data_IF_679599002815
#
_entry.id   IF_679599002815
#
_cell.length_a   1.000
_cell.length_b   1.000
_cell.length_c   1.000
_cell.angle_alpha   90.00
_cell.angle_beta   90.00
_cell.angle_gamma   90.00
#
_symmetry.space_group_name_H-M   'P 1'
#
loop_
_entity.id
_entity.type
_entity.pdbx_description
1 polymer ?
#
# COMPACT_ATOMS: atom_id res chain seq x y z
N UNK A 1 -7.99 25.14 -4.49
CA UNK A 1 -9.40 24.29 -4.79
C UNK A 1 -9.27 23.23 -4.26
N UNK A 2 -10.28 23.11 -3.27
CA UNK A 2 -10.73 21.80 -2.76
C UNK A 2 -10.56 20.27 -3.68
N UNK A 3 -9.82 19.41 -3.00
CA UNK A 3 -9.38 18.35 -3.16
C UNK A 3 -11.41 17.48 -3.07
N UNK A 4 -11.96 16.93 -4.14
CA UNK A 4 -12.89 16.77 -3.99
C UNK A 4 -12.99 15.05 -3.79
N UNK A 5 -11.61 14.64 -4.01
CA UNK A 5 -11.98 13.08 -3.74
C UNK A 5 -10.52 12.84 -2.61
N UNK A 6 -10.28 11.81 -2.34
CA UNK A 6 -9.97 11.49 -1.41
C UNK A 6 -9.22 9.93 -1.59
N UNK A 7 -7.75 9.93 -2.52
CA UNK A 7 -7.43 9.11 -2.94
C UNK A 7 -6.93 7.51 -2.21
N UNK A 8 -6.96 6.67 -1.91
CA UNK A 8 -5.95 5.59 -1.19
C UNK A 8 -5.86 4.44 -2.31
N UNK A 9 -4.98 3.71 -2.65
CA UNK A 9 -4.87 2.74 -3.63
C UNK A 9 -3.88 1.91 -2.62
N UNK A 10 -3.89 0.28 -3.53
CA UNK A 10 -3.53 -1.12 -3.54
C UNK A 10 -2.07 -0.74 -4.24
N UNK A 11 -0.81 -1.22 -3.94
CA UNK A 11 0.28 -0.88 -4.31
C UNK A 11 0.26 -2.47 -4.91
N UNK A 12 1.21 -2.93 -5.98
CA UNK A 12 1.61 -4.11 -6.33
C UNK A 12 2.78 -4.25 -5.93
N UNK A 13 2.42 -5.81 -5.36
CA UNK A 13 3.65 -6.26 -4.34
C UNK A 13 4.89 -6.67 -5.06
N UNK A 14 6.01 -6.21 -4.91
CA UNK A 14 6.77 -6.66 -5.85
C UNK A 14 7.60 -8.07 -5.10
N UNK A 15 7.07 -8.44 -4.15
CA UNK A 15 7.50 -10.13 -4.52
C UNK A 15 6.43 -11.09 -4.94
N UNK A 16 7.01 -11.82 -6.16
CA UNK A 16 5.80 -12.51 -6.43
C UNK A 16 5.28 -13.77 -5.49
N UNK A 17 6.26 -13.82 -4.38
CA UNK A 17 5.60 -15.35 -3.59
C UNK A 17 4.79 -14.31 -3.01
N UNK A 18 4.27 -12.88 -2.47
CA UNK A 18 3.20 -12.37 -1.68
C UNK A 18 2.24 -12.14 -2.42
N UNK A 19 1.14 -12.59 -1.65
CA UNK A 19 -0.19 -13.31 -2.53
C UNK A 19 -1.41 -12.56 -1.76
N UNK A 20 -0.57 -12.15 -0.80
CA UNK A 20 -1.76 -11.06 0.28
C UNK A 20 -2.32 -9.94 0.26
N UNK A 21 -3.17 -9.54 -0.03
CA UNK A 21 -3.59 -7.92 -0.01
C UNK A 21 -4.17 -6.97 1.34
N UNK A 22 -4.30 -5.75 1.32
CA UNK A 22 -4.80 -5.03 2.33
C UNK A 22 -6.12 -4.97 2.20
N UNK A 23 -6.82 -5.48 1.63
CA UNK A 23 -8.19 -4.90 1.64
C UNK A 23 -8.72 -6.09 0.55
N UNK A 24 -9.79 -6.93 0.84
CA UNK A 24 -9.92 -7.78 -0.26
C UNK A 24 -11.40 -6.85 -1.03
N UNK A 25 -11.99 -7.68 -1.80
CA UNK A 25 -12.96 -6.70 -2.67
C UNK A 25 -14.45 -6.40 -2.07
N UNK A 26 -14.71 -7.21 -0.90
CA UNK A 26 -15.82 -6.78 -0.07
C UNK A 26 -15.54 -5.71 0.31
N UNK A 27 -14.10 -5.10 1.20
CA UNK A 27 -14.34 -4.36 1.82
C UNK A 27 -14.08 -3.28 1.30
N UNK A 28 -13.43 -3.04 -0.08
CA UNK A 28 -13.36 -1.84 -1.15
C UNK A 28 -14.91 -1.46 -1.11
N UNK A 29 -15.99 -2.58 -1.44
CA UNK A 29 -17.34 -2.21 -1.56
C UNK A 29 -17.63 -1.31 -0.47
N UNK A 30 -17.38 -1.69 0.32
CA UNK A 30 -17.70 -1.34 1.74
C UNK A 30 -17.47 0.41 2.06
N UNK A 31 -15.98 0.26 1.54
CA UNK A 31 -15.52 1.56 2.24
C UNK A 31 -16.16 2.33 0.66
N UNK A 32 -16.37 2.25 0.02
CA UNK A 32 -16.89 3.21 -0.82
C UNK A 32 -18.27 3.32 -0.63
N UNK A 33 -19.32 2.84 -0.10
CA UNK A 33 -20.60 2.78 0.34
C UNK A 33 -20.97 3.43 0.77
N UNK A 34 -19.72 3.58 2.11
CA UNK A 34 -19.80 4.50 3.03
C UNK A 34 -19.17 5.70 3.08
N UNK A 35 -18.32 6.00 1.86
CA UNK A 35 -17.56 7.18 2.04
C UNK A 35 -17.36 7.61 0.22
N UNK A 36 -19.04 8.03 -0.12
CA UNK A 36 -18.56 8.56 -1.33
C UNK A 36 -17.69 8.86 -1.89
N UNK A 37 -16.87 9.88 -0.97
CA UNK A 37 -15.89 11.05 -1.92
C UNK A 37 -14.83 10.16 -2.04
N UNK A 38 -14.59 8.63 -1.66
CA UNK A 38 -13.55 8.04 -1.54
C UNK A 38 -12.98 7.52 -2.93
N UNK A 39 -11.64 7.35 -3.69
CA UNK A 39 -11.66 6.94 -4.57
C UNK A 39 -10.33 5.83 -4.13
N UNK A 40 -10.37 4.74 -4.90
CA UNK A 40 -9.98 3.73 -4.77
C UNK A 40 -8.97 2.89 -5.86
N UNK A 41 -7.89 3.17 -5.70
CA UNK A 41 -7.19 2.51 -7.12
C UNK A 41 -6.51 1.50 -6.60
N UNK A 42 -6.46 0.36 -7.70
CA UNK A 42 -5.72 -1.00 -7.33
C UNK A 42 -4.69 -1.13 -8.52
N UNK A 43 -3.71 -1.32 -8.05
CA UNK A 43 -2.14 -1.35 -9.60
C UNK A 43 -2.57 -2.79 -10.11
N UNK A 44 -2.83 -3.52 -10.97
CA UNK A 44 -2.87 -5.05 -11.75
C UNK A 44 -1.98 -5.44 -10.99
N UNK A 45 -2.06 -6.79 -10.64
CA UNK A 45 -1.47 -8.01 -10.39
C UNK A 45 -2.13 -9.49 -10.41
N UNK A 46 -1.21 -10.31 -11.31
CA UNK A 46 -1.51 -11.27 -11.63
C UNK A 46 -1.47 -12.38 -10.37
N UNK A 47 -0.65 -11.76 -9.18
CA UNK A 47 0.14 -12.55 -7.85
C UNK A 47 -1.10 -12.27 -6.83
N UNK A 48 -1.71 -11.71 -6.61
CA UNK A 48 -2.91 -11.27 -6.01
C UNK A 48 -3.49 -12.44 -5.83
N UNK A 49 -4.40 -12.37 -4.77
CA UNK A 49 -5.32 -13.54 -4.45
C UNK A 49 -6.35 -13.20 -4.49
N UNK A 50 -7.00 -11.93 -4.86
CA UNK A 50 -7.73 -11.68 -5.73
C UNK A 50 -8.35 -11.11 -6.97
N UNK A 51 -8.82 -11.42 -8.34
CA UNK A 51 -8.58 -10.71 -9.43
C UNK A 51 -8.47 -9.61 -9.44
N UNK A 52 -8.03 -8.50 -10.33
CA UNK A 52 -8.51 -7.55 -10.76
C UNK A 52 -9.76 -7.11 -10.64
N UNK A 53 -10.42 -8.12 -11.72
CA UNK A 53 -11.62 -7.95 -11.81
C UNK A 53 -12.70 -7.78 -10.46
N UNK A 54 -12.05 -7.98 -9.86
CA UNK A 54 -12.47 -8.27 -8.64
C UNK A 54 -13.11 -7.21 -7.92
N UNK A 55 -11.95 -6.58 -8.10
CA UNK A 55 -11.51 -4.77 -7.14
C UNK A 55 -12.41 -4.07 -8.06
N UNK A 56 -12.31 -4.27 -9.67
CA UNK A 56 -13.16 -3.44 -10.21
C UNK A 56 -14.94 -3.30 -9.97
N UNK A 57 -14.97 -4.68 -9.87
CA UNK A 57 -16.65 -4.98 -10.13
C UNK A 57 -17.09 -4.46 -8.38
N UNK A 58 -15.60 -4.89 -7.66
CA UNK A 58 -16.82 -3.78 -6.24
C UNK A 58 -16.60 -2.07 -6.19
N UNK A 59 -15.85 -1.79 -6.77
CA UNK A 59 -15.99 -0.40 -7.32
C UNK A 59 -14.72 0.56 -7.24
N UNK A 60 -13.23 -0.04 -7.62
CA UNK A 60 -12.48 0.15 -7.44
C UNK A 60 -11.61 0.57 -8.99
N UNK A 61 -10.62 1.46 -9.07
CA UNK A 61 -10.37 1.68 -10.58
C UNK A 61 -8.75 0.78 -10.64
N UNK A 62 -8.79 0.03 -11.65
CA UNK A 62 -7.66 -0.96 -11.84
C UNK A 62 -6.40 0.39 -12.63
N UNK A 63 -5.29 0.55 -11.95
CA UNK A 63 -4.78 1.97 -12.28
C UNK A 63 -3.27 1.86 -12.26
N UNK A 64 -2.02 1.21 -12.96
CA UNK A 64 -0.94 1.24 -13.12
C UNK A 64 -0.09 2.33 -11.91
N UNK A 65 -0.80 3.82 -12.73
CA UNK A 65 -0.21 4.89 -12.02
C UNK A 65 -1.03 5.17 -10.69
N UNK A 66 -0.51 5.21 -9.78
CA UNK A 66 -0.82 5.21 -8.23
C UNK A 66 -0.72 6.60 -7.50
N UNK A 67 0.12 7.26 -8.39
CA UNK A 67 1.08 8.77 -8.37
C UNK A 67 -0.15 9.82 -7.52
N UNK A 68 -1.46 9.62 -7.89
CA UNK A 68 -2.41 10.69 -6.98
C UNK A 68 -3.20 10.49 -6.05
N UNK A 69 -2.70 9.40 -5.54
CA UNK A 69 -2.98 8.46 -4.28
C UNK A 69 -2.54 9.47 -3.11
N UNK A 70 -3.61 9.51 -1.96
CA UNK A 70 -3.01 10.27 -0.73
C UNK A 70 -2.32 9.23 0.52
N UNK A 71 -2.68 8.16 0.08
CA UNK A 71 -2.37 6.67 1.21
C UNK A 71 -2.20 5.57 0.14
N UNK A 72 -1.08 5.24 0.20
CA UNK A 72 -0.59 3.81 -0.53
C UNK A 72 -0.52 2.59 0.21
N UNK A 73 -1.50 1.67 0.36
CA UNK A 73 -1.04 0.65 1.25
C UNK A 73 -0.55 -0.58 0.41
N UNK A 74 0.13 -1.20 1.21
CA UNK A 74 0.76 -2.61 0.81
C UNK A 74 1.16 -3.69 1.98
N UNK A 75 1.65 -4.60 1.57
CA UNK A 75 2.14 -5.88 2.76
C UNK A 75 3.35 -6.11 2.95
N UNK A 76 4.50 -5.97 2.05
CA UNK A 76 5.61 -6.19 1.68
C UNK A 76 6.09 -4.64 1.89
N UNK A 77 8.15 -4.96 2.21
CA UNK A 77 8.27 -3.87 1.99
C UNK A 77 8.24 -3.25 -0.33
N UNK A 78 8.23 -1.71 -0.18
CA UNK A 78 8.12 -1.46 -1.45
C UNK A 78 9.63 -1.21 -1.82
N UNK A 79 9.77 -1.41 -2.94
CA UNK A 79 10.77 -0.90 -3.44
C UNK A 79 11.58 0.22 -3.40
N UNK A 80 12.55 0.84 -2.82
CA UNK A 80 13.04 1.83 -2.38
C UNK A 80 12.86 2.92 -3.88
N UNK A 81 13.77 2.41 -4.74
CA UNK A 81 13.38 2.82 -6.08
C UNK A 81 12.48 3.63 -6.55
N UNK A 82 10.72 2.56 -6.15
CA UNK A 82 9.19 2.80 -6.50
C UNK A 82 8.99 3.36 -5.50
N UNK A 83 9.51 4.12 -4.82
CA UNK A 83 8.99 5.11 -3.88
C UNK A 83 8.23 6.13 -4.60
N UNK A 84 7.18 6.65 -4.10
CA UNK A 84 6.82 8.21 -4.58
C UNK A 84 7.19 9.09 -3.51
N UNK A 85 7.46 10.37 -3.54
CA UNK A 85 7.88 11.76 -2.85
C UNK A 85 6.37 12.08 -2.59
N UNK A 86 6.66 12.43 -0.86
CA UNK A 86 5.71 12.80 -0.74
C UNK A 86 4.06 12.09 -0.77
N UNK A 87 4.23 11.13 -0.58
CA UNK A 87 3.26 9.67 0.00
C UNK A 87 3.09 8.95 1.28
N UNK A 88 1.80 9.10 1.99
CA UNK A 88 2.16 8.20 2.99
C UNK A 88 2.04 6.90 2.51
N UNK A 89 2.89 5.98 3.30
CA UNK A 89 2.47 4.59 2.60
C UNK A 89 2.14 3.52 3.94
N UNK A 90 1.81 2.32 3.72
CA UNK A 90 1.62 1.98 5.49
C UNK A 90 1.54 0.25 4.78
N UNK A 91 2.37 -0.33 5.21
CA UNK A 91 2.85 -1.83 4.98
C UNK A 91 3.84 -2.29 5.96
N UNK A 92 3.97 -3.54 6.21
CA UNK A 92 5.16 -4.21 7.03
C UNK A 92 6.47 -4.13 6.85
N UNK A 93 7.53 -2.94 7.28
CA UNK A 93 8.45 -3.05 6.48
C UNK A 93 9.59 -3.74 7.10
N UNK A 94 9.35 -4.55 8.40
CA UNK A 94 10.17 -5.03 8.99
C UNK A 94 11.68 -4.44 9.58
N UNK A 95 11.49 -3.14 9.08
CA UNK A 95 13.05 -2.10 9.29
C UNK A 95 12.84 -2.25 10.39
N UNK A 96 12.47 -2.73 11.57
CA UNK A 96 12.66 -2.68 12.86
C UNK A 96 13.35 -4.05 13.93
N UNK A 97 13.33 -5.15 12.52
CA UNK A 97 13.36 -5.97 13.63
C UNK A 97 15.17 -5.73 12.93
N UNK A 98 15.62 -6.01 13.94
CA UNK A 98 17.05 -6.08 14.08
C UNK A 98 17.79 -7.73 13.78
N UNK A 99 18.31 -7.85 13.40
CA UNK A 99 18.46 -8.97 12.73
C UNK A 99 18.38 -9.95 14.04
N UNK A 100 19.14 -10.37 14.63
CA UNK A 100 19.24 -11.15 15.42
C UNK A 100 18.64 -11.38 16.29
N UNK A 101 17.49 -10.50 16.72
CA UNK A 101 16.78 -10.65 17.39
C UNK A 101 15.34 -11.49 17.17
N UNK A 102 15.48 -12.66 17.29
CA UNK A 102 14.16 -13.03 16.73
C UNK A 102 13.18 -13.49 17.41
N UNK A 103 12.99 -12.42 18.86
CA UNK A 103 12.38 -13.16 19.81
C UNK A 103 11.11 -11.92 19.67
N UNK A 104 11.73 -10.71 18.53
CA UNK A 104 11.14 -9.53 18.48
C UNK A 104 10.03 -10.01 17.30
N UNK A 105 8.69 -9.53 17.41
CA UNK A 105 7.73 -10.09 16.62
C UNK A 105 7.49 -8.38 16.43
N UNK A 106 7.29 -7.73 15.77
CA UNK A 106 7.08 -6.89 15.67
C UNK A 106 5.86 -7.16 14.16
N UNK A 107 5.07 -6.79 14.83
CA UNK A 107 3.89 -6.70 13.41
C UNK A 107 3.26 -5.93 13.33
N UNK A 108 3.93 -4.58 13.27
CA UNK A 108 3.05 -3.35 12.99
C UNK A 108 2.45 -3.39 11.41
N UNK A 109 1.45 -2.72 11.46
CA UNK A 109 1.27 -2.64 10.09
C UNK A 109 1.90 -0.89 9.49
N UNK A 110 2.33 -0.78 10.04
CA UNK A 110 3.11 0.48 10.69
C UNK A 110 4.35 1.00 9.91
N UNK A 111 4.94 2.09 9.66
CA UNK A 111 5.95 2.37 9.01
C UNK A 111 6.73 1.90 9.87
N UNK A 112 8.02 0.85 9.91
CA UNK A 112 8.95 0.53 10.33
C UNK A 112 10.14 0.24 9.51
N UNK A 113 11.12 0.95 10.20
CA UNK A 113 12.28 1.22 8.62
C UNK A 113 13.72 0.38 8.96
N UNK A 114 13.65 0.30 8.40
CA UNK A 114 15.62 -0.75 8.04
C UNK A 114 16.20 0.64 7.79
N UNK A 115 17.46 0.79 8.32
CA UNK A 115 18.37 1.97 8.22
C UNK A 115 18.60 1.94 6.78
N UNK A 116 18.64 1.11 5.93
CA UNK A 116 18.59 2.02 4.69
C UNK A 116 17.52 2.51 3.90
N UNK A 117 16.34 1.81 4.37
CA UNK A 117 14.87 1.98 4.23
C UNK A 117 14.57 3.65 4.86
N UNK A 118 14.91 3.34 5.92
CA UNK A 118 14.31 4.95 6.22
C UNK A 118 15.65 6.27 6.12
N UNK A 119 16.73 5.99 5.37
CA UNK A 119 17.06 7.03 4.97
C UNK A 119 16.70 7.41 3.38
N UNK A 120 15.98 6.68 2.68
CA UNK A 120 15.34 6.71 1.72
C UNK A 120 14.12 7.72 1.78
N UNK A 121 12.85 6.87 2.97
CA UNK A 121 11.94 7.55 3.43
C UNK A 121 12.00 9.18 3.74
N UNK A 122 13.17 9.27 4.66
CA UNK A 122 13.43 10.71 4.66
C UNK A 122 13.82 11.26 3.60
N UNK A 123 14.61 11.16 3.14
CA UNK A 123 15.22 11.73 1.87
C UNK A 123 13.84 12.35 0.69
N UNK A 124 13.36 11.31 0.38
CA UNK A 124 11.84 11.68 -0.37
C UNK A 124 10.92 12.25 0.60
N UNK A 125 11.05 12.30 1.99
CA UNK A 125 9.86 13.09 2.93
C UNK A 125 8.86 11.81 2.77
N UNK A 126 9.13 10.92 2.84
CA UNK A 126 7.86 10.20 3.12
C UNK A 126 7.68 9.73 4.75
N UNK A 127 6.31 9.67 4.80
CA UNK A 127 5.77 9.59 6.12
C UNK A 127 6.29 8.80 7.31
#
# INVERSE_FOLDING_TARGET
>A
MNKKHFTISIIKEARVDENRTPFVPHQIQTLISNFPDLKILVQPSKNRCFKDEDYSKAGAQIEEDISQSDIIFGIKEVEISKLIENKTYLFFSHTSKIRNDTSQTTQDATIIYKKTLLKEVLKKRLL
#
